data_IF_593815772250
#
_entry.id   IF_593815772250
#
_cell.length_a   1.000
_cell.length_b   1.000
_cell.length_c   1.000
_cell.angle_alpha   90.00
_cell.angle_beta   90.00
_cell.angle_gamma   90.00
#
_symmetry.space_group_name_H-M   'P 1'
#
loop_
_entity.id
_entity.type
_entity.pdbx_description
1 polymer ?
#
# COMPACT_ATOMS: atom_id res chain seq x y z
N UNK A 1 18.56 11.26 7.82
CA UNK A 1 18.03 9.73 8.48
C UNK A 1 17.23 9.24 6.78
N UNK A 2 17.61 8.11 6.29
CA UNK A 2 16.34 7.74 5.32
C UNK A 2 15.21 7.19 6.14
N UNK A 3 13.66 7.35 5.34
CA UNK A 3 12.94 7.05 6.10
C UNK A 3 12.83 5.87 5.65
N UNK A 4 12.02 4.50 7.05
CA UNK A 4 11.91 3.41 6.91
C UNK A 4 11.34 2.95 5.81
N UNK A 5 11.88 1.60 5.43
CA UNK A 5 11.11 0.84 3.80
C UNK A 5 10.29 0.08 3.96
N UNK A 6 9.21 0.72 3.13
CA UNK A 6 8.21 -0.55 3.41
C UNK A 6 7.69 -0.62 1.60
N UNK A 7 7.45 -2.41 2.35
CA UNK A 7 6.77 -3.25 0.72
C UNK A 7 5.85 -4.03 1.07
N UNK A 8 5.09 -3.90 0.46
CA UNK A 8 3.58 -4.20 0.45
C UNK A 8 2.96 -4.62 -1.17
N UNK A 9 1.86 -5.51 -1.60
CA UNK A 9 1.32 -6.09 -2.26
C UNK A 9 0.43 -6.91 -2.52
N UNK A 10 -0.77 -6.66 -3.76
CA UNK A 10 -1.73 -7.62 -3.92
C UNK A 10 -1.46 -8.75 -4.84
N UNK A 11 -2.26 -9.76 -4.39
CA UNK A 11 -2.15 -11.18 -5.33
C UNK A 11 -3.04 -10.48 -6.66
N UNK A 12 -2.67 -10.60 -7.92
CA UNK A 12 -3.09 -10.67 -9.21
C UNK A 12 -4.06 -11.69 -9.45
N UNK A 13 -4.94 -12.17 -8.65
CA UNK A 13 -5.94 -13.13 -8.70
C UNK A 13 -7.34 -12.72 -9.11
N UNK A 14 -7.63 -11.70 -9.49
CA UNK A 14 -8.78 -10.79 -10.00
C UNK A 14 -9.14 -9.48 -9.86
N UNK A 15 -10.21 -8.54 -9.89
CA UNK A 15 -10.32 -7.32 -9.65
C UNK A 15 -10.61 -7.03 -8.41
N UNK A 16 -9.93 -5.62 -8.67
CA UNK A 16 -9.75 -4.99 -6.78
C UNK A 16 -10.85 -4.85 -6.57
N UNK A 17 -11.62 -5.19 -5.33
CA UNK A 17 -12.86 -4.46 -4.53
C UNK A 17 -12.39 -3.62 -3.86
N UNK A 18 -13.65 -2.94 -3.68
CA UNK A 18 -14.04 -1.97 -2.26
C UNK A 18 -13.03 -2.35 -1.07
N UNK A 19 -13.04 -3.44 -0.52
CA UNK A 19 -12.70 -4.19 0.53
C UNK A 19 -11.56 -3.70 0.43
N UNK A 20 -10.50 -4.32 -0.75
CA UNK A 20 -8.95 -4.18 -0.92
C UNK A 20 -8.85 -2.36 -1.11
N UNK A 21 -9.51 -1.68 -1.59
CA UNK A 21 -9.31 -0.48 -1.24
C UNK A 21 -9.15 0.05 0.45
N UNK A 22 -10.44 -0.49 0.89
CA UNK A 22 -10.32 0.54 2.36
C UNK A 22 -9.57 -0.58 3.01
N UNK A 23 -9.37 -2.14 2.98
CA UNK A 23 -8.36 -2.64 3.75
C UNK A 23 -6.67 -2.67 3.27
N UNK A 24 -6.47 -1.95 2.01
CA UNK A 24 -4.76 -2.05 1.89
C UNK A 24 -4.48 -0.45 0.84
N UNK A 25 -5.20 -0.37 -0.20
CA UNK A 25 -4.70 0.40 -0.87
C UNK A 25 -4.76 1.92 -0.22
N UNK A 26 -5.74 2.86 0.43
CA UNK A 26 -5.91 3.86 0.74
C UNK A 26 -5.05 3.53 1.89
N UNK A 27 -4.34 3.06 2.41
CA UNK A 27 -3.48 3.28 3.57
C UNK A 27 -2.54 3.54 2.80
N UNK A 28 -1.72 2.43 1.39
CA UNK A 28 -0.84 3.04 1.15
C UNK A 28 -0.09 4.14 0.37
N UNK A 29 -1.54 5.11 -0.12
CA UNK A 29 -1.33 6.50 -0.12
C UNK A 29 -1.01 7.05 0.77
N UNK A 30 -1.28 6.71 1.93
CA UNK A 30 -1.05 7.70 2.75
C UNK A 30 0.34 7.49 3.53
N UNK A 31 0.61 6.26 3.20
CA UNK A 31 2.24 5.83 4.03
C UNK A 31 3.56 6.73 3.26
N UNK A 32 3.10 6.99 2.07
CA UNK A 32 3.99 7.24 1.11
C UNK A 32 4.41 8.75 1.32
N UNK A 33 3.89 9.69 2.24
CA UNK A 33 4.58 10.96 3.06
C UNK A 33 5.72 10.52 4.30
N UNK A 34 5.14 9.27 4.80
CA UNK A 34 6.28 8.85 6.13
C UNK A 34 7.20 7.58 6.06
N UNK A 35 6.85 6.84 4.74
CA UNK A 35 8.06 5.75 4.35
C UNK A 35 8.45 6.02 3.51
N UNK A 36 9.46 5.15 2.48
CA UNK A 36 10.23 4.90 1.38
C UNK A 36 9.22 3.64 0.74
N UNK A 37 8.03 3.60 0.12
CA UNK A 37 7.28 2.82 -0.78
C UNK A 37 7.89 2.30 -1.52
N UNK A 38 8.56 1.05 -1.62
CA UNK A 38 9.22 -0.10 -3.00
C UNK A 38 8.00 -1.00 -3.49
#
# INVERSE_FOLDING_TARGET
MSKPIVLSGVQPSGELSIGNYLGALRQWQQMQDDYDCQ
#
